data_IF_683246181151
#
_entry.id   IF_683246181151
#
_cell.length_a   1.000
_cell.length_b   1.000
_cell.length_c   1.000
_cell.angle_alpha   90.00
_cell.angle_beta   90.00
_cell.angle_gamma   90.00
#
_symmetry.space_group_name_H-M   'P 1'
#
loop_
_entity.id
_entity.type
_entity.pdbx_description
1 polymer ?
#
# COMPACT_ATOMS: atom_id res chain seq x y z
N UNK A 1 -41.82 -36.40 -20.15
CA UNK A 1 -40.26 -37.29 -19.55
C UNK A 1 -39.16 -37.06 -20.07
N UNK A 2 -38.61 -36.14 -19.12
CA UNK A 2 -38.14 -35.27 -18.47
C UNK A 2 -36.91 -34.10 -19.37
N UNK A 3 -37.73 -32.96 -19.24
CA UNK A 3 -36.73 -31.80 -19.44
C UNK A 3 -35.94 -31.49 -18.53
N UNK A 4 -35.75 -31.52 -16.97
CA UNK A 4 -35.28 -31.29 -16.34
C UNK A 4 -34.02 -31.64 -15.53
N UNK A 5 -33.15 -32.93 -16.33
CA UNK A 5 -31.75 -33.09 -16.05
C UNK A 5 -31.02 -32.35 -16.37
N UNK A 6 -31.18 -31.26 -17.42
CA UNK A 6 -30.18 -30.71 -18.19
C UNK A 6 -29.99 -29.45 -17.04
N UNK A 7 -30.63 -29.32 -16.56
CA UNK A 7 -30.00 -27.62 -15.88
C UNK A 7 -29.05 -27.96 -14.64
N UNK A 8 -29.02 -29.35 -14.16
CA UNK A 8 -28.38 -29.23 -12.54
C UNK A 8 -26.77 -29.44 -13.32
N UNK A 9 -26.02 -29.70 -14.37
CA UNK A 9 -24.92 -29.81 -14.77
C UNK A 9 -24.03 -28.27 -15.29
N UNK A 10 -24.76 -27.21 -14.93
CA UNK A 10 -24.59 -25.53 -15.24
C UNK A 10 -24.22 -24.79 -13.83
N UNK A 11 -24.73 -25.20 -13.09
CA UNK A 11 -24.37 -24.34 -11.64
C UNK A 11 -23.40 -25.14 -10.95
N UNK A 12 -22.48 -26.29 -11.46
CA UNK A 12 -21.37 -26.90 -11.12
C UNK A 12 -19.89 -25.58 -11.24
N UNK A 13 -19.87 -25.21 -11.60
CA UNK A 13 -19.15 -24.80 -12.72
C UNK A 13 -18.09 -23.47 -12.26
N UNK A 14 -18.94 -22.61 -11.44
CA UNK A 14 -18.99 -21.03 -10.87
C UNK A 14 -18.52 -21.11 -9.48
N UNK A 15 -17.81 -22.02 -9.16
CA UNK A 15 -17.10 -22.34 -7.36
C UNK A 15 -16.12 -22.00 -7.38
N UNK A 16 -14.79 -22.59 -8.20
CA UNK A 16 -13.65 -21.72 -8.59
C UNK A 16 -13.66 -20.89 -7.74
N UNK A 17 -13.69 -20.42 -6.78
CA UNK A 17 -12.92 -19.15 -6.10
C UNK A 17 -11.43 -19.83 -6.14
N UNK A 18 -10.78 -19.06 -6.59
CA UNK A 18 -9.25 -19.32 -7.21
C UNK A 18 -8.43 -18.89 -5.35
N UNK A 19 -8.66 -20.52 -4.84
CA UNK A 19 -7.72 -20.93 -3.51
C UNK A 19 -6.34 -20.10 -4.36
N UNK A 20 -6.40 -19.05 -3.81
CA UNK A 20 -5.02 -18.54 -4.18
C UNK A 20 -3.62 -18.93 -3.25
N UNK A 21 -3.10 -20.01 -4.20
CA UNK A 21 -2.12 -20.66 -3.34
C UNK A 21 -1.43 -20.22 -2.49
N UNK A 22 -1.33 -20.38 -1.12
CA UNK A 22 -0.30 -19.68 -0.07
C UNK A 22 0.54 -20.10 -0.15
N UNK A 23 1.61 -19.22 -0.49
CA UNK A 23 3.02 -19.40 -0.18
C UNK A 23 3.74 -20.10 1.35
N UNK A 24 4.14 -20.67 1.48
CA UNK A 24 4.83 -21.24 2.72
C UNK A 24 5.30 -20.14 3.47
N UNK A 25 5.05 -19.98 4.83
CA UNK A 25 5.38 -18.36 5.56
C UNK A 25 4.53 -17.19 5.47
N UNK A 26 3.29 -17.65 4.12
CA UNK A 26 2.55 -16.01 4.27
C UNK A 26 1.61 -16.04 5.64
N UNK A 27 1.46 -16.97 6.27
CA UNK A 27 0.71 -16.69 7.70
C UNK A 27 2.11 -15.68 8.52
N UNK A 28 3.04 -15.80 8.33
CA UNK A 28 3.83 -14.86 9.28
C UNK A 28 4.08 -13.93 9.00
N UNK A 29 4.18 -13.95 7.57
CA UNK A 29 4.35 -12.51 7.07
C UNK A 29 2.99 -11.74 7.41
N UNK A 30 1.69 -12.00 7.21
CA UNK A 30 0.41 -11.37 7.22
C UNK A 30 0.41 -11.21 9.04
N UNK A 31 0.81 -12.01 9.62
CA UNK A 31 0.83 -11.21 10.83
C UNK A 31 1.64 -9.90 11.16
N UNK A 32 3.05 -10.37 10.83
CA UNK A 32 4.00 -9.36 10.36
C UNK A 32 3.73 -8.12 10.00
N UNK A 33 2.47 -8.03 8.66
CA UNK A 33 2.45 -6.68 8.00
C UNK A 33 0.90 -6.46 8.79
N UNK A 34 0.06 -7.24 9.78
CA UNK A 34 -1.11 -6.89 10.21
C UNK A 34 -0.34 -5.93 11.25
N UNK A 35 0.55 -6.74 12.19
CA UNK A 35 1.32 -5.39 13.44
C UNK A 35 1.98 -4.37 12.98
N UNK A 36 2.27 -4.22 11.64
CA UNK A 36 3.00 -3.33 10.93
C UNK A 36 1.81 -2.25 10.71
N UNK A 37 0.82 -2.60 10.18
CA UNK A 37 -0.21 -1.56 9.86
C UNK A 37 -1.07 -0.65 11.18
N UNK A 38 -1.14 -1.99 12.36
CA UNK A 38 -1.60 -1.51 13.63
C UNK A 38 -0.58 -0.92 14.54
N UNK A 39 0.64 -0.16 14.03
CA UNK A 39 1.99 0.43 14.38
C UNK A 39 2.31 -0.34 16.12
N UNK A 40 2.32 -1.58 15.85
CA UNK A 40 2.79 -2.48 16.36
C UNK A 40 4.50 -3.04 15.87
N UNK A 41 5.44 -1.50 15.89
CA UNK A 41 6.21 -1.91 15.29
C UNK A 41 7.74 -2.33 15.59
N UNK A 42 7.75 -2.94 16.65
CA UNK A 42 8.84 -3.75 17.32
C UNK A 42 8.53 -5.08 17.06
N UNK A 43 6.75 -5.67 17.32
CA UNK A 43 6.30 -7.00 17.12
C UNK A 43 6.55 -7.62 15.00
N UNK A 44 6.17 -6.53 14.68
CA UNK A 44 6.37 -6.42 13.35
C UNK A 44 7.58 -6.49 12.65
N UNK A 45 8.77 -5.80 13.32
CA UNK A 45 9.79 -6.25 12.88
C UNK A 45 10.40 -7.66 13.31
N UNK A 46 9.96 -8.32 14.56
CA UNK A 46 10.46 -9.12 15.43
C UNK A 46 9.70 -10.83 14.32
N UNK A 47 8.20 -10.68 14.13
CA UNK A 47 7.95 -11.55 13.37
C UNK A 47 8.50 -11.27 11.82
N UNK A 48 8.37 -10.28 10.88
CA UNK A 48 8.83 -10.69 10.19
C UNK A 48 10.41 -11.22 10.00
N UNK A 49 11.26 -10.38 10.71
CA UNK A 49 12.61 -11.00 11.04
C UNK A 49 12.93 -12.74 10.88
N UNK A 50 11.72 -13.37 12.19
CA UNK A 50 11.66 -14.96 12.13
C UNK A 50 10.94 -14.93 10.50
N UNK A 51 10.19 -14.37 9.99
CA UNK A 51 9.07 -15.05 8.98
C UNK A 51 10.42 -15.35 7.54
N UNK A 52 11.34 -13.99 7.32
CA UNK A 52 12.51 -14.35 7.04
C UNK A 52 13.60 -15.38 6.97
N UNK A 53 13.87 -15.64 8.50
CA UNK A 53 14.99 -16.46 8.50
C UNK A 53 14.22 -18.18 8.18
N UNK A 54 12.91 -18.22 8.48
CA UNK A 54 12.29 -19.75 8.52
C UNK A 54 11.43 -20.08 6.57
N UNK A 55 11.44 -19.01 6.68
CA UNK A 55 10.99 -18.90 4.80
C UNK A 55 11.36 -17.94 4.05
N UNK A 56 12.57 -18.00 3.53
CA UNK A 56 13.91 -17.16 2.78
C UNK A 56 13.33 -17.52 1.58
N UNK A 57 12.58 -18.15 0.74
CA UNK A 57 11.86 -18.31 -0.45
C UNK A 57 10.07 -17.85 -0.49
N UNK A 58 9.53 -17.09 0.62
CA UNK A 58 8.73 -16.81 0.42
C UNK A 58 8.56 -15.34 -0.25
N UNK A 59 7.82 -14.95 -1.56
CA UNK A 59 8.21 -13.90 -2.29
C UNK A 59 8.22 -12.57 -1.46
N UNK A 60 7.30 -12.01 -0.46
CA UNK A 60 6.83 -11.27 -0.31
C UNK A 60 8.05 -10.79 1.44
N UNK A 61 8.27 -11.79 1.96
CA UNK A 61 9.07 -11.69 3.35
C UNK A 61 9.99 -10.96 3.13
N UNK A 62 10.79 -10.49 2.33
CA UNK A 62 11.96 -9.90 2.63
C UNK A 62 12.02 -8.14 2.31
N UNK A 63 10.60 -8.27 1.36
CA UNK A 63 10.37 -6.42 1.42
C UNK A 63 9.34 -6.15 2.28
N UNK A 64 8.55 -6.55 3.30
CA UNK A 64 7.92 -6.46 4.11
C UNK A 64 8.68 -6.36 5.13
N UNK A 65 9.61 -7.28 5.54
CA UNK A 65 10.50 -7.12 6.51
C UNK A 65 11.40 -5.48 6.24
N UNK A 66 12.04 -5.30 5.25
CA UNK A 66 12.72 -4.01 5.05
C UNK A 66 11.76 -3.18 4.98
N UNK A 67 10.84 -2.85 5.03
CA UNK A 67 9.02 -2.01 5.31
C UNK A 67 8.82 -1.78 6.27
N UNK A 68 8.75 -2.81 7.51
CA UNK A 68 8.62 -2.82 9.11
C UNK A 68 9.64 -2.02 9.60
N UNK A 69 11.42 -2.56 9.09
CA UNK A 69 12.28 -1.84 10.16
C UNK A 69 12.33 -0.26 9.56
N UNK A 70 11.80 -0.16 8.26
CA UNK A 70 11.77 1.59 8.23
C UNK A 70 10.48 2.09 8.89
N UNK A 71 9.33 1.68 8.65
CA UNK A 71 8.52 2.51 9.52
C UNK A 71 8.66 2.21 11.17
N UNK A 72 9.41 1.34 11.76
CA UNK A 72 10.01 1.36 13.38
C UNK A 72 10.54 2.54 13.11
N UNK A 73 11.52 2.64 12.65
CA UNK A 73 12.59 3.42 12.42
C UNK A 73 12.17 5.06 12.33
N UNK A 74 10.99 5.16 11.43
CA UNK A 74 10.28 6.43 11.44
C UNK A 74 9.03 6.66 13.00
N UNK A 75 9.18 5.70 13.45
CA UNK A 75 8.51 6.04 14.39
C UNK A 75 9.37 6.37 15.39
N UNK A 76 10.70 6.20 15.80
CA UNK A 76 11.45 6.82 16.91
C UNK A 76 12.58 7.31 16.64
N UNK A 77 13.15 7.25 15.63
CA UNK A 77 14.32 8.20 14.87
C UNK A 77 14.16 9.49 13.59
N UNK A 78 15.02 10.26 14.40
CA UNK A 78 15.23 11.34 13.10
C UNK A 78 15.07 10.90 11.21
N UNK A 79 14.70 11.73 10.78
CA UNK A 79 13.96 11.40 9.53
C UNK A 79 15.28 10.87 8.58
N UNK A 80 16.55 11.54 8.52
CA UNK A 80 17.89 11.04 7.97
C UNK A 80 18.32 9.71 8.70
N UNK A 81 17.79 8.76 9.65
CA UNK A 81 18.37 7.85 10.03
C UNK A 81 17.57 7.29 9.41
N UNK A 82 15.95 7.27 9.20
CA UNK A 82 14.91 6.52 8.64
C UNK A 82 15.38 6.27 7.08
N UNK A 83 16.18 7.07 6.57
CA UNK A 83 16.91 7.22 5.11
C UNK A 83 17.70 6.12 4.88
N UNK A 84 18.75 6.00 6.02
CA UNK A 84 19.51 5.45 6.07
C UNK A 84 19.42 4.00 6.24
N UNK A 85 18.75 3.83 7.21
CA UNK A 85 18.02 2.33 7.78
C UNK A 85 17.22 1.92 6.26
N UNK A 86 16.31 2.24 5.31
CA UNK A 86 15.37 2.00 4.50
C UNK A 86 16.70 2.16 2.98
N UNK A 87 17.96 2.61 2.48
CA UNK A 87 18.88 2.62 1.78
C UNK A 87 19.41 1.39 2.20
N UNK A 88 19.93 1.09 3.70
CA UNK A 88 20.77 -0.36 3.73
C UNK A 88 20.07 -1.69 3.57
N UNK A 89 18.50 -1.37 4.00
CA UNK A 89 18.08 -2.57 3.93
C UNK A 89 17.63 -2.93 2.49
N UNK A 90 17.23 -2.13 1.24
CA UNK A 90 17.09 -2.29 0.00
C UNK A 90 18.52 -2.27 -0.77
N UNK A 91 19.49 -1.70 -0.33
CA UNK A 91 21.09 -2.45 -0.49
C UNK A 91 21.25 -4.33 -0.46
N UNK A 92 20.62 -4.67 0.64
CA UNK A 92 20.57 -6.12 1.19
C UNK A 92 19.79 -6.99 0.08
N UNK A 93 18.22 -6.33 -0.13
CA UNK A 93 17.40 -7.04 -0.48
C UNK A 93 17.22 -7.05 -2.21
N UNK A 94 17.66 -6.40 -2.77
CA UNK A 94 18.24 -5.85 -4.21
C UNK A 94 17.97 -6.84 -4.59
N UNK A 95 19.71 -7.41 -4.75
CA UNK A 95 20.39 -8.39 -5.31
C UNK A 95 19.55 -9.26 -4.97
N UNK A 96 19.04 -9.46 -3.76
CA UNK A 96 18.78 -11.08 -3.31
C UNK A 96 17.41 -11.28 -3.99
N UNK A 97 16.75 -10.57 -4.70
CA UNK A 97 15.71 -10.51 -5.65
C UNK A 97 16.27 -10.62 -7.07
N UNK A 98 16.92 -10.04 -6.88
CA UNK A 98 17.94 -10.27 -8.81
C UNK A 98 18.22 -11.92 -8.98
N UNK A 99 18.47 -12.38 -7.25
CA UNK A 99 19.30 -14.16 -7.64
C UNK A 99 17.66 -14.89 -7.41
N UNK A 100 16.91 -14.33 -7.13
CA UNK A 100 15.58 -14.84 -7.01
C UNK A 100 14.84 -15.10 -8.14
N UNK A 101 15.03 -13.95 -8.98
CA UNK A 101 14.14 -13.91 -9.93
C UNK A 101 15.18 -14.89 -11.33
N UNK A 102 16.27 -14.84 -11.45
CA UNK A 102 17.27 -15.28 -12.03
C UNK A 102 17.05 -17.17 -11.81
N UNK A 103 16.97 -17.32 -10.78
CA UNK A 103 16.78 -18.82 -9.86
C UNK A 103 15.57 -19.65 -10.08
N UNK A 104 14.33 -18.33 -10.24
CA UNK A 104 13.20 -18.85 -10.43
C UNK A 104 12.09 -18.16 -11.32
N UNK A 105 12.81 -18.32 -12.43
CA UNK A 105 12.02 -16.98 -13.92
C UNK A 105 10.53 -17.01 -13.78
N UNK A 106 9.72 -18.61 -13.23
CA UNK A 106 8.61 -19.16 -13.04
C UNK A 106 7.43 -18.00 -11.95
N UNK A 107 7.92 -17.64 -11.20
CA UNK A 107 7.91 -16.71 -9.86
C UNK A 107 7.18 -15.23 -10.31
N UNK A 108 6.62 -14.67 -11.07
CA UNK A 108 6.55 -13.54 -11.51
C UNK A 108 6.77 -12.42 -9.70
N UNK A 109 6.30 -13.27 -8.44
CA UNK A 109 6.38 -12.29 -7.29
C UNK A 109 7.58 -12.29 -7.04
N UNK A 110 8.61 -12.70 -7.25
CA UNK A 110 9.84 -12.48 -7.23
C UNK A 110 9.97 -10.79 -8.27
N UNK A 111 9.59 -10.96 -9.15
CA UNK A 111 9.90 -9.71 -10.15
C UNK A 111 9.16 -8.58 -9.29
N UNK A 112 7.92 -8.81 -9.09
CA UNK A 112 7.13 -7.64 -8.45
C UNK A 112 8.07 -7.19 -7.35
N UNK A 113 8.44 -7.81 -6.32
CA UNK A 113 8.82 -7.18 -5.57
C UNK A 113 10.43 -6.64 -5.55
N UNK A 114 11.13 -6.86 -6.77
CA UNK A 114 12.17 -6.19 -6.65
C UNK A 114 12.04 -4.88 -7.49
N UNK A 115 10.90 -4.77 -8.38
CA UNK A 115 10.56 -3.53 -9.12
C UNK A 115 9.70 -2.73 -7.73
N UNK A 116 9.37 -2.95 -6.52
CA UNK A 116 8.67 -2.48 -5.97
C UNK A 116 10.39 -2.18 -4.84
N UNK A 117 10.96 -2.79 -4.33
CA UNK A 117 11.97 -2.73 -4.19
C UNK A 117 12.96 -1.26 -4.36
N UNK A 118 12.85 -1.30 -5.99
CA UNK A 118 13.30 -0.52 -6.98
C UNK A 118 12.44 0.88 -6.40
N UNK A 119 11.18 0.93 -7.06
CA UNK A 119 10.09 2.01 -6.78
C UNK A 119 10.25 2.76 -5.58
N UNK A 120 10.33 2.09 -4.14
CA UNK A 120 11.22 2.49 -3.00
C UNK A 120 12.53 3.22 -2.99
N UNK A 121 13.17 2.40 -3.33
CA UNK A 121 14.92 3.32 -3.68
C UNK A 121 14.40 4.67 -4.18
N UNK A 122 13.61 4.69 -5.25
CA UNK A 122 13.18 6.33 -5.73
C UNK A 122 12.61 6.72 -5.05
N UNK A 123 11.82 6.92 -3.80
CA UNK A 123 11.00 7.56 -3.22
C UNK A 123 12.01 7.80 -2.34
N UNK A 124 12.87 6.88 -1.78
CA UNK A 124 13.90 7.58 -0.72
C UNK A 124 14.35 8.98 -1.04
N UNK A 125 15.23 8.22 -2.70
CA UNK A 125 16.27 9.90 -3.39
C UNK A 125 14.97 10.67 -3.41
N UNK A 126 14.27 11.02 -3.60
CA UNK A 126 12.59 11.51 -3.83
C UNK A 126 12.56 12.68 -2.77
N UNK A 127 12.53 11.48 -1.28
CA UNK A 127 12.14 12.56 0.00
C UNK A 127 13.91 13.29 0.43
N UNK A 128 14.90 12.91 -0.08
CA UNK A 128 16.58 13.43 0.26
C UNK A 128 16.38 14.66 -1.00
N UNK A 129 15.71 14.47 -1.70
CA UNK A 129 16.00 15.57 -2.64
C UNK A 129 17.05 15.19 -3.97
N UNK A 130 17.00 14.08 -4.16
CA UNK A 130 18.50 13.57 -4.85
C UNK A 130 17.98 13.13 -6.54
N UNK A 131 17.05 14.64 -7.18
CA UNK A 131 16.57 13.86 -8.60
C UNK A 131 16.69 13.85 -9.37
N UNK A 132 17.70 13.69 -9.87
CA UNK A 132 18.60 12.92 -10.62
C UNK A 132 18.72 11.40 -10.66
N UNK A 133 18.59 10.44 -8.79
CA UNK A 133 19.29 10.05 -8.46
C UNK A 133 17.86 8.97 -8.47
N UNK A 134 16.65 9.73 -8.58
CA UNK A 134 15.83 9.38 -8.35
C UNK A 134 15.06 8.26 -9.70
N UNK A 135 15.44 9.33 -11.04
CA UNK A 135 15.21 8.45 -12.20
C UNK A 135 15.21 7.10 -12.30
N UNK A 136 16.37 6.70 -12.30
CA UNK A 136 17.10 5.11 -12.73
C UNK A 136 16.01 4.20 -11.92
N UNK A 137 15.83 4.06 -10.53
CA UNK A 137 15.02 3.32 -10.08
C UNK A 137 13.92 3.38 -10.23
N UNK A 138 13.62 4.62 -10.47
CA UNK A 138 12.04 4.79 -10.36
C UNK A 138 11.70 4.03 -11.85
N UNK A 139 12.64 4.53 -13.44
CA UNK A 139 12.32 3.81 -14.08
C UNK A 139 12.46 2.35 -14.51
N UNK A 140 13.30 1.87 -14.18
CA UNK A 140 13.77 0.28 -13.56
C UNK A 140 12.17 -0.59 -12.69
N UNK A 141 11.88 0.12 -11.65
CA UNK A 141 11.11 -0.19 -11.00
C UNK A 141 9.53 -0.35 -11.66
N UNK A 142 9.09 0.62 -12.15
CA UNK A 142 8.12 1.33 -13.05
C UNK A 142 8.02 -0.22 -14.57
N UNK A 143 9.22 -0.33 -15.05
CA UNK A 143 9.07 -1.19 -15.72
C UNK A 143 9.18 -2.33 -15.77
N UNK A 144 9.83 -2.65 -14.61
CA UNK A 144 9.62 -4.39 -13.72
C UNK A 144 8.47 -4.49 -13.35
N UNK A 145 7.55 -3.56 -12.59
CA UNK A 145 6.44 -3.93 -12.34
C UNK A 145 5.24 -3.82 -13.47
N UNK A 146 5.76 -3.19 -14.58
CA UNK A 146 4.47 -3.33 -15.75
C UNK A 146 4.50 -4.29 -16.52
N UNK A 147 6.22 -5.05 -16.60
CA UNK A 147 6.32 -6.42 -17.34
C UNK A 147 5.25 -7.18 -16.17
N UNK A 148 5.42 -7.40 -15.19
CA UNK A 148 4.44 -8.28 -14.27
C UNK A 148 2.62 -7.86 -14.46
N UNK A 149 2.22 -6.72 -14.27
CA UNK A 149 0.93 -6.26 -14.83
C UNK A 149 0.23 -6.59 -16.17
N UNK A 150 1.44 -6.99 -17.37
CA UNK A 150 1.16 -7.08 -18.58
C UNK A 150 1.00 -8.50 -18.92
N UNK A 151 1.87 -9.16 -17.89
CA UNK A 151 1.96 -10.53 -18.53
C UNK A 151 1.38 -11.64 -17.32
N UNK A 152 0.90 -11.22 -16.89
CA UNK A 152 0.54 -11.80 -15.07
C UNK A 152 -0.78 -11.28 -14.57
N UNK A 153 -1.90 -11.11 -15.38
CA UNK A 153 -2.96 -9.72 -15.05
C UNK A 153 -3.43 -10.28 -13.86
N UNK A 154 -3.52 -11.80 -13.49
CA UNK A 154 -3.78 -12.09 -11.80
C UNK A 154 -3.03 -10.96 -10.84
N UNK A 155 -1.64 -10.90 -10.72
CA UNK A 155 -0.99 -10.28 -10.01
C UNK A 155 -1.43 -8.73 -9.73
N UNK A 156 -2.56 -8.41 -9.05
CA UNK A 156 -2.94 -6.96 -8.82
C UNK A 156 -2.37 -5.86 -7.81
N UNK A 157 -1.71 -6.34 -7.02
CA UNK A 157 -0.95 -5.88 -6.67
C UNK A 157 0.66 -4.95 -7.51
N UNK A 158 0.43 -5.41 -8.77
CA UNK A 158 1.07 -4.55 -9.84
C UNK A 158 0.50 -3.65 -10.60
N UNK A 159 -0.65 -3.46 -10.26
CA UNK A 159 -1.59 -2.21 -10.32
C UNK A 159 -1.64 -0.49 -10.27
N UNK A 160 -1.03 -0.95 -8.29
CA UNK A 160 -1.13 0.23 -7.63
C UNK A 160 0.07 1.18 -8.11
N UNK A 161 1.28 0.69 -8.64
CA UNK A 161 2.43 1.69 -8.73
C UNK A 161 2.03 2.59 -10.57
N UNK A 162 1.48 1.20 -11.07
CA UNK A 162 1.28 1.58 -12.82
C UNK A 162 0.05 2.99 -12.43
N UNK A 163 -1.21 2.49 -11.74
CA UNK A 163 -1.97 3.47 -11.29
C UNK A 163 -1.72 4.75 -11.18
N UNK A 164 -0.36 4.32 -10.09
CA UNK A 164 -0.37 6.08 -9.30
C UNK A 164 0.88 7.20 -10.28
N UNK A 165 1.36 6.24 -10.70
CA UNK A 165 2.10 6.98 -12.29
C UNK A 165 1.38 7.57 -13.07
N UNK A 166 0.18 6.62 -13.48
CA UNK A 166 -0.64 7.36 -14.67
C UNK A 166 -1.75 8.15 -13.98
N UNK A 167 -2.06 8.61 -12.74
CA UNK A 167 -2.13 9.14 -11.96
C UNK A 167 -2.29 10.92 -11.89
N UNK A 168 -0.70 10.82 -11.23
CA UNK A 168 -0.20 11.80 -11.24
C UNK A 168 0.71 12.50 -12.36
N UNK A 169 0.69 11.91 -13.35
CA UNK A 169 1.27 12.04 -14.56
C UNK A 169 0.31 12.53 -15.78
N UNK A 170 -1.08 12.40 -15.16
CA UNK A 170 -2.08 13.10 -15.79
C UNK A 170 -2.72 14.62 -15.09
N UNK A 171 -2.05 14.80 -14.06
CA UNK A 171 -2.04 16.12 -13.74
C UNK A 171 -1.12 17.12 -13.90
N UNK A 172 -0.07 16.54 -15.03
CA UNK A 172 0.87 17.53 -15.41
C UNK A 172 0.71 17.65 -16.72
N UNK A 173 1.86 18.74 -17.22
CA UNK A 173 2.01 19.19 -18.45
C UNK A 173 1.91 18.12 -19.96
N UNK A 174 1.12 18.36 -20.97
CA UNK A 174 0.93 17.89 -21.75
C UNK A 174 2.55 17.44 -22.60
N UNK A 175 3.85 17.46 -22.58
CA UNK A 175 4.87 16.94 -22.56
C UNK A 175 4.94 15.72 -21.82
N UNK A 176 4.86 15.72 -20.43
CA UNK A 176 4.65 14.91 -19.88
C UNK A 176 4.33 13.37 -20.27
N UNK A 177 2.97 13.27 -20.15
CA UNK A 177 1.62 13.08 -20.62
C UNK A 177 2.45 12.66 -21.90
N UNK A 178 2.97 13.03 -22.84
CA UNK A 178 3.36 12.46 -24.10
C UNK A 178 4.31 11.51 -23.76
N UNK A 179 5.09 12.01 -23.34
CA UNK A 179 6.04 10.96 -22.68
C UNK A 179 5.99 9.47 -22.25
N UNK A 180 4.98 9.63 -20.98
CA UNK A 180 4.31 8.82 -20.53
C UNK A 180 3.48 7.81 -21.75
N UNK A 181 2.97 8.65 -22.13
CA UNK A 181 2.53 7.30 -23.36
C UNK A 181 3.52 6.61 -24.47
N UNK A 182 4.30 7.38 -24.69
CA UNK A 182 5.11 6.53 -25.05
C UNK A 182 5.95 4.59 -24.49
N UNK A 183 5.92 4.75 -23.51
CA UNK A 183 5.96 3.35 -22.51
C UNK A 183 4.62 2.91 -21.90
N UNK A 184 3.47 3.48 -23.02
CA UNK A 184 2.08 2.66 -23.10
C UNK A 184 0.88 2.75 -21.71
N UNK A 185 1.88 3.71 -21.08
CA UNK A 185 0.80 4.61 -19.96
C UNK A 185 -0.67 5.32 -20.24
N UNK A 186 -1.84 5.00 -19.39
CA UNK A 186 -3.09 5.89 -20.02
C UNK A 186 -3.00 6.97 -19.00
N UNK A 187 -2.51 8.21 -19.75
CA UNK A 187 -2.43 9.35 -19.22
C UNK A 187 -3.86 10.11 -18.52
N UNK A 188 -4.46 9.40 -17.91
CA UNK A 188 -6.06 9.67 -17.48
C UNK A 188 -5.72 9.82 -15.69
N UNK A 189 -6.53 10.72 -15.45
CA UNK A 189 -6.96 10.62 -13.73
C UNK A 189 -7.51 9.22 -13.77
N UNK A 190 -8.63 8.77 -14.47
CA UNK A 190 -9.76 7.95 -14.30
C UNK A 190 -9.14 6.40 -14.74
N UNK A 191 -8.17 6.38 -15.71
CA UNK A 191 -7.54 5.18 -15.63
C UNK A 191 -6.15 4.90 -14.86
N UNK A 192 -6.06 5.35 -14.32
CA UNK A 192 -4.81 5.79 -12.75
C UNK A 192 -5.69 5.24 -11.57
N UNK A 193 -7.08 5.80 -11.30
CA UNK A 193 -7.98 5.16 -10.17
C UNK A 193 -8.33 4.22 -10.80
N UNK A 194 -8.95 3.76 -11.56
CA UNK A 194 -9.10 2.41 -12.12
C UNK A 194 -8.19 1.24 -12.07
N UNK A 195 -7.44 1.72 -11.75
CA UNK A 195 -6.13 0.70 -11.63
C UNK A 195 -5.56 0.54 -10.16
N UNK A 196 -6.10 1.30 -9.56
CA UNK A 196 -5.74 1.75 -8.05
C UNK A 196 -6.79 0.83 -7.62
N UNK A 197 -8.49 1.37 -7.95
CA UNK A 197 -9.43 0.51 -7.15
C UNK A 197 -9.37 -0.95 -7.43
N UNK A 198 -8.58 -1.62 -8.43
CA UNK A 198 -8.63 -2.62 -9.31
C UNK A 198 -7.51 -3.31 -7.72
N UNK A 199 -6.30 -2.26 -7.75
CA UNK A 199 -5.51 -2.83 -6.37
C UNK A 199 -6.02 -3.16 -5.03
N UNK A 200 -6.87 -2.25 -5.19
CA UNK A 200 -7.73 -1.81 -3.87
C UNK A 200 -8.54 -2.81 -3.13
N UNK A 201 -9.05 -3.56 -4.23
CA UNK A 201 -10.20 -4.37 -4.26
C UNK A 201 -9.62 -6.25 -4.27
N UNK A 202 -8.53 -6.37 -4.89
CA UNK A 202 -8.14 -7.37 -5.66
C UNK A 202 -6.58 -7.61 -5.12
N UNK A 203 -5.62 -6.87 -4.68
CA UNK A 203 -4.13 -7.03 -4.61
C UNK A 203 -4.14 -8.12 -3.20
N UNK A 204 -3.39 -8.66 -3.19
CA UNK A 204 -2.80 -9.36 -2.28
C UNK A 204 -2.81 -8.51 -0.47
N UNK A 205 -1.16 -7.30 -1.18
CA UNK A 205 -1.02 -6.93 0.27
C UNK A 205 -0.58 -5.25 -0.31
N UNK A 206 -1.03 -5.46 -1.41
CA UNK A 206 -0.84 -3.75 -2.48
C UNK A 206 -2.99 -2.82 -1.59
N UNK A 207 -3.12 -4.24 -1.45
CA UNK A 207 -4.59 -3.06 -0.89
C UNK A 207 -4.87 -2.04 0.25
N UNK A 208 -3.47 -2.39 1.08
CA UNK A 208 -3.64 -1.77 1.74
C UNK A 208 -3.70 -0.52 1.65
N UNK A 209 -1.98 -0.17 0.72
CA UNK A 209 -1.54 0.62 0.58
C UNK A 209 -2.48 1.48 -0.57
N UNK A 210 -3.46 1.09 -1.40
CA UNK A 210 -4.19 1.25 -2.90
C UNK A 210 -5.43 1.73 -2.12
N UNK A 211 -5.73 1.62 -0.55
CA UNK A 211 -6.78 1.59 -0.43
C UNK A 211 -6.48 3.65 0.97
N UNK A 212 -5.41 3.26 1.23
CA UNK A 212 -5.02 4.56 1.78
C UNK A 212 -4.99 5.33 1.05
N UNK A 213 -3.86 5.35 -0.08
CA UNK A 213 -3.24 6.38 -1.55
C UNK A 213 -5.43 6.95 -2.14
N UNK A 214 -5.89 6.32 -2.34
CA UNK A 214 -7.48 5.96 -2.60
C UNK A 214 -8.34 7.31 -1.53
N UNK A 215 -8.45 6.86 -0.71
CA UNK A 215 -8.54 7.26 0.71
C UNK A 215 -8.35 8.95 1.11
N UNK A 216 -7.08 9.03 0.64
CA UNK A 216 -6.51 10.59 0.57
C UNK A 216 -6.34 11.24 -0.59
N UNK A 217 -6.37 10.89 -1.68
CA UNK A 217 -7.07 11.62 -3.19
C UNK A 217 -8.62 11.81 -3.08
N UNK A 218 -9.34 11.08 -2.61
CA UNK A 218 -10.54 11.14 -2.44
C UNK A 218 -11.31 12.21 -1.61
N UNK A 219 -10.51 12.34 -0.45
CA UNK A 219 -10.57 13.13 0.65
C UNK A 219 -10.00 15.14 0.11
N UNK A 220 -8.84 14.82 -0.26
CA UNK A 220 -8.46 16.40 -1.02
C UNK A 220 -7.96 16.52 -2.43
N UNK A 221 -7.31 15.54 -2.76
CA UNK A 221 -7.33 15.92 -4.01
C UNK A 221 -8.45 16.15 -5.44
N UNK A 222 -9.17 14.88 -5.36
CA UNK A 222 -10.13 14.42 -6.72
C UNK A 222 -11.45 14.30 -5.78
N UNK A 223 -12.23 15.21 -4.97
CA UNK A 223 -12.85 14.84 -3.61
C UNK A 223 -13.82 13.64 -4.01
N UNK A 224 -14.62 12.93 -3.22
CA UNK A 224 -15.58 11.89 -3.64
C UNK A 224 -15.47 11.20 -2.11
N UNK A 225 -16.46 11.85 -1.64
CA UNK A 225 -16.69 11.70 0.25
C UNK A 225 -17.26 10.38 0.20
N UNK A 226 -18.09 10.07 -0.76
CA UNK A 226 -19.04 8.64 -0.81
C UNK A 226 -17.78 7.36 -0.12
N UNK A 227 -16.55 7.66 -1.33
CA UNK A 227 -15.40 6.68 -2.03
C UNK A 227 -14.47 6.63 -0.48
N UNK A 228 -14.26 7.57 0.19
CA UNK A 228 -12.96 8.09 0.87
C UNK A 228 -14.03 7.71 2.16
N UNK A 229 -15.11 7.66 2.52
CA UNK A 229 -15.53 7.09 3.60
C UNK A 229 -15.89 5.59 3.34
N UNK A 230 -15.83 4.67 2.11
CA UNK A 230 -16.09 3.14 1.94
C UNK A 230 -14.05 2.85 2.01
N UNK A 231 -13.67 3.41 1.60
CA UNK A 231 -11.52 3.06 1.59
C UNK A 231 -11.15 3.31 3.33
N UNK A 232 -11.77 4.69 4.09
CA UNK A 232 -11.38 5.16 5.43
C UNK A 232 -11.91 3.85 6.37
N UNK A 233 -13.22 3.51 6.02
CA UNK A 233 -13.58 2.63 7.22
C UNK A 233 -12.88 1.27 6.98
N UNK A 234 -12.77 0.45 5.66
CA UNK A 234 -12.25 -0.64 5.76
C UNK A 234 -10.90 -0.75 6.29
N UNK A 235 -10.26 0.29 5.93
CA UNK A 235 -8.91 0.22 7.11
C UNK A 235 -8.96 0.68 8.08
N UNK A 236 -9.68 1.96 9.01
CA UNK A 236 -9.99 1.74 10.05
C UNK A 236 -10.15 0.56 11.00
N UNK A 237 -11.66 -0.31 10.40
CA UNK A 237 -11.96 -1.73 10.75
C UNK A 237 -10.82 -2.42 11.12
N UNK A 238 -9.90 -2.52 9.89
CA UNK A 238 -8.96 -3.46 10.05
C UNK A 238 -7.95 -3.10 10.85
N UNK A 239 -7.39 -2.21 10.88
CA UNK A 239 -6.19 -1.92 11.31
C UNK A 239 -6.72 -0.62 12.64
N UNK A 240 -7.53 -0.93 13.36
CA UNK A 240 -7.96 0.18 14.37
C UNK A 240 -6.88 0.53 15.31
N UNK A 241 -5.79 0.26 15.28
CA UNK A 241 -4.84 0.77 16.55
C UNK A 241 -3.49 2.18 15.41
N UNK A 242 -4.21 2.14 13.77
CA UNK A 242 -3.83 2.88 13.14
C UNK A 242 -4.10 4.58 13.35
N UNK A 243 -3.43 5.20 13.73
CA UNK A 243 -3.94 6.36 14.02
C UNK A 243 -4.00 7.28 12.66
N UNK A 244 -3.21 7.10 11.36
CA UNK A 244 -3.81 8.09 10.39
C UNK A 244 -4.71 7.50 9.71
N UNK A 245 -5.14 5.76 9.94
CA UNK A 245 -6.32 5.21 9.22
C UNK A 245 -7.67 6.00 10.19
N UNK A 246 -7.60 5.92 11.53
CA UNK A 246 -8.42 6.44 12.22
C UNK A 246 -8.94 8.28 12.12
N UNK A 247 -7.87 9.12 11.46
CA UNK A 247 -7.75 10.16 11.34
C UNK A 247 -8.13 10.68 10.24
N UNK A 248 -8.02 9.74 9.08
CA UNK A 248 -8.77 10.07 7.91
C UNK A 248 -10.14 9.24 7.68
N UNK A 249 -10.70 8.13 8.52
CA UNK A 249 -12.07 7.88 8.55
C UNK A 249 -12.76 8.47 9.27
N UNK A 250 -12.28 9.55 10.63
CA UNK A 250 -12.80 10.44 11.14
C UNK A 250 -13.76 11.76 10.25
N UNK A 251 -12.69 12.53 9.23
CA UNK A 251 -12.68 13.54 8.39
C UNK A 251 -13.68 13.21 7.49
N UNK A 252 -13.72 11.56 7.09
CA UNK A 252 -14.50 11.22 6.16
C UNK A 252 -16.28 10.74 6.93
N UNK A 253 -16.05 10.47 8.27
CA UNK A 253 -17.38 10.39 8.83
C UNK A 253 -17.87 11.98 9.10
N UNK A 254 -17.02 13.00 9.12
CA UNK A 254 -17.58 14.01 9.49
C UNK A 254 -17.89 15.01 8.38
N UNK A 255 -17.20 14.57 7.20
CA UNK A 255 -17.66 15.22 6.14
C UNK A 255 -19.27 14.66 5.04
N UNK A 256 -19.41 13.50 5.95
CA UNK A 256 -20.73 12.50 5.74
C UNK A 256 -21.90 13.03 6.90
N UNK A 257 -21.78 14.05 7.91
CA UNK A 257 -22.91 14.05 8.50
C UNK A 257 -22.81 12.92 9.68
N UNK A 258 -21.63 12.14 9.96
CA UNK A 258 -22.02 11.18 10.85
C UNK A 258 -21.33 11.02 12.01
N UNK A 259 -21.60 12.57 12.99
CA UNK A 259 -21.14 13.13 14.12
C UNK A 259 -20.75 12.71 15.20
N UNK A 260 -21.60 11.54 15.57
CA UNK A 260 -21.35 10.60 16.62
C UNK A 260 -20.50 9.74 16.92
N UNK A 261 -20.30 9.08 15.14
CA UNK A 261 -19.38 8.26 14.86
C UNK A 261 -18.07 8.97 14.96
N UNK A 262 -17.70 10.25 14.37
CA UNK A 262 -16.80 11.18 14.27
C UNK A 262 -16.10 11.21 15.89
N UNK A 263 -17.26 11.83 16.60
CA UNK A 263 -16.81 12.16 17.80
C UNK A 263 -16.27 10.85 18.92
N UNK A 264 -16.82 9.71 18.56
CA UNK A 264 -16.51 8.74 19.65
C UNK A 264 -14.73 8.03 19.25
N UNK A 265 -14.60 8.39 17.74
CA UNK A 265 -13.38 8.02 17.25
C UNK A 265 -12.05 9.06 17.49
N UNK A 266 -12.86 10.35 17.59
CA UNK A 266 -11.84 11.69 18.16
C UNK A 266 -11.45 11.37 19.67
N UNK A 267 -12.17 10.97 20.33
CA UNK A 267 -11.96 10.97 22.14
C UNK A 267 -11.13 9.36 22.54
N UNK A 268 -11.23 8.51 21.29
CA UNK A 268 -10.58 7.82 21.37
C UNK A 268 -8.74 8.40 20.73
N UNK A 269 -8.58 8.83 20.09
CA UNK A 269 -7.72 9.54 19.48
C UNK A 269 -6.95 10.32 20.37
N UNK A 270 -7.80 10.99 21.05
CA UNK A 270 -6.76 11.99 22.49
C UNK A 270 -6.40 11.05 22.95
N UNK A 271 -7.17 9.79 23.46
CA UNK A 271 -6.54 8.73 24.61
C UNK A 271 -5.89 8.38 24.13
N UNK A 272 -5.36 7.56 22.64
CA UNK A 272 -4.46 7.14 22.72
C UNK A 272 -2.88 7.89 22.08
N UNK A 273 -3.33 8.97 21.59
CA UNK A 273 -2.54 10.34 21.65
C UNK A 273 -1.53 10.67 22.88
N UNK A 274 -1.75 10.45 23.86
CA UNK A 274 -1.67 10.54 25.35
C UNK A 274 -0.06 9.51 25.23
N UNK A 275 -0.50 7.82 24.66
CA UNK A 275 0.81 6.93 24.75
C UNK A 275 1.56 7.04 23.64
N UNK A 276 1.49 7.77 22.97
CA UNK A 276 2.28 7.89 21.79
C UNK A 276 3.72 8.45 22.37
N UNK A 277 4.56 7.95 21.99
CA UNK A 277 6.54 8.66 21.54
C UNK A 277 6.57 9.98 21.70
N UNK A 278 7.46 10.97 21.98
CA UNK A 278 7.73 12.53 21.96
C UNK A 278 7.57 12.59 20.42
N UNK A 279 8.72 11.42 19.32
CA UNK A 279 8.36 11.27 17.74
C UNK A 279 6.80 12.01 17.22
N UNK A 280 6.23 10.67 18.04
CA UNK A 280 4.61 10.63 17.18
C UNK A 280 4.15 11.78 17.46
N UNK A 281 3.98 11.87 18.78
CA UNK A 281 3.55 13.22 19.21
C UNK A 281 3.59 14.43 18.55
N UNK A 282 4.92 14.78 18.50
CA UNK A 282 4.95 15.59 17.23
C UNK A 282 4.61 15.74 15.29
N UNK A 283 4.67 14.73 15.25
CA UNK A 283 4.09 14.12 13.59
C UNK A 283 2.92 14.17 13.89
N UNK A 284 1.94 14.05 14.77
CA UNK A 284 0.77 13.65 14.37
C UNK A 284 -0.34 14.65 15.14
N UNK A 285 0.32 15.70 15.98
CA UNK A 285 -0.54 16.81 16.50
C UNK A 285 -1.19 17.34 15.80
N UNK A 286 -0.82 17.95 14.88
CA UNK A 286 -1.44 19.06 14.00
C UNK A 286 -2.62 18.27 13.31
N UNK A 287 -2.43 16.72 12.69
CA UNK A 287 -3.14 16.30 12.21
C UNK A 287 -5.05 16.37 13.38
N UNK A 288 -4.55 16.00 14.59
CA UNK A 288 -5.43 15.38 15.62
C UNK A 288 -6.08 16.91 15.80
N UNK A 289 -5.42 17.83 15.90
CA UNK A 289 -6.01 19.12 16.07
C UNK A 289 -6.90 19.53 14.81
N UNK A 290 -6.64 19.67 13.49
CA UNK A 290 -7.16 19.34 12.30
C UNK A 290 -8.57 19.15 12.09
N UNK A 291 -8.59 17.87 12.47
CA UNK A 291 -9.66 16.69 13.00
C UNK A 291 -10.38 17.71 13.56
N UNK A 292 -10.26 17.94 14.87
CA UNK A 292 -10.87 18.44 15.97
C UNK A 292 -11.72 19.76 15.62
N UNK A 293 -10.86 20.62 14.81
CA UNK A 293 -11.18 21.69 14.25
C UNK A 293 -12.38 21.59 13.22
N UNK A 294 -12.22 20.63 12.29
CA UNK A 294 -13.31 20.45 11.36
C UNK A 294 -14.30 19.72 11.98
N UNK A 295 -14.46 18.75 12.60
CA UNK A 295 -15.66 18.21 13.73
C UNK A 295 -16.55 19.52 14.26
N UNK A 296 -16.01 20.20 14.88
CA UNK A 296 -16.74 21.89 15.40
C UNK A 296 -17.40 22.75 14.13
N UNK A 297 -16.41 22.62 12.68
CA UNK A 297 -16.86 23.87 12.16
C UNK A 297 -18.48 23.18 11.22
N UNK A 298 -18.28 21.61 11.06
CA UNK A 298 -19.28 21.29 10.24
C UNK A 298 -20.70 21.11 10.98
#
# INVERSE_FOLDING_TARGET
MPKFLKMFTIVLLVLFSQIKAEEPGDSLVWKGVNAFYNNETVQAVDVLTKARQDFPLNSAVHFTWATARWLHSQANDPVEKTYKVLNRDLDEITPLYKDLVDKYPDNPRYRLYLGSAEGLRARVYLGQKRWFKTLIPAYRGFKITKDVADNYPEIKDALLPIGVVEYYVALRSSIFKWAASLFGLETTKEAGLAKMEIAANYGDFAWIEARSLLSFIYLWEAPNIEKALEHTKILAEKFSKNFYFLLMYTESLTKTGNYDQANTILLQLDKDFEELTHTQKLNLKSYLEYEWALYWFE
#
